data_IF_156484963609
#
_entry.id   IF_156484963609
#
_cell.length_a   1.000
_cell.length_b   1.000
_cell.length_c   1.000
_cell.angle_alpha   90.00
_cell.angle_beta   90.00
_cell.angle_gamma   90.00
#
_symmetry.space_group_name_H-M   'P 1'
#
loop_
_entity.id
_entity.type
_entity.pdbx_description
1 polymer ?
#
# COMPACT_ATOMS: atom_id res chain seq x y z
N UNK A 1 -23.13 -6.88 12.42
CA UNK A 1 -22.87 -5.66 12.26
C UNK A 1 -21.38 -5.99 11.90
N UNK A 2 -20.90 -6.31 10.83
CA UNK A 2 -19.71 -6.21 9.63
C UNK A 2 -19.27 -4.18 9.84
N UNK A 3 -18.11 -4.42 10.07
CA UNK A 3 -17.10 -3.10 10.52
C UNK A 3 -16.22 -2.99 8.77
N UNK A 4 -16.37 -2.40 7.68
CA UNK A 4 -15.67 -2.82 6.80
C UNK A 4 -14.45 -1.66 6.88
N UNK A 5 -13.84 -1.59 7.95
CA UNK A 5 -13.11 -0.47 8.51
C UNK A 5 -12.02 -1.83 9.13
N UNK A 6 -12.39 -2.76 9.41
CA UNK A 6 -11.79 -4.11 10.23
C UNK A 6 -11.29 -4.93 9.07
N UNK A 7 -10.73 -4.27 7.75
CA UNK A 7 -9.84 -5.14 6.88
C UNK A 7 -8.45 -5.32 7.79
N UNK A 8 -8.08 -6.35 7.72
CA UNK A 8 -6.97 -7.12 8.70
C UNK A 8 -5.82 -6.60 7.54
N UNK A 9 -6.09 -6.02 6.29
CA UNK A 9 -4.73 -6.13 5.29
C UNK A 9 -5.52 -4.71 4.89
N UNK A 10 -4.26 -3.76 4.16
CA UNK A 10 -4.56 -2.32 3.79
C UNK A 10 -5.43 -2.24 2.41
N UNK A 11 -6.62 -1.55 2.74
CA UNK A 11 -7.79 -2.05 1.98
C UNK A 11 -7.54 -0.76 0.92
N UNK A 12 -7.89 -1.21 -0.75
CA UNK A 12 -7.18 -0.40 -1.86
C UNK A 12 -8.08 0.84 -1.96
N UNK A 13 -9.25 0.44 -1.52
CA UNK A 13 -9.64 2.31 -1.11
C UNK A 13 -9.14 3.61 -0.32
N UNK A 14 -8.10 2.84 0.42
CA UNK A 14 -7.40 3.68 1.35
C UNK A 14 -5.66 4.65 0.36
N UNK A 15 -5.71 3.88 -0.84
CA UNK A 15 -4.56 4.15 -1.74
C UNK A 15 -4.72 5.90 -2.52
N UNK A 16 -6.28 6.46 -2.70
CA UNK A 16 -6.40 7.80 -2.96
C UNK A 16 -6.21 8.60 -1.44
N UNK A 17 -5.96 8.40 -0.85
CA UNK A 17 -5.53 8.90 0.67
C UNK A 17 -3.98 9.23 0.93
N UNK A 18 -2.94 8.16 -0.13
CA UNK A 18 -2.15 8.39 0.34
C UNK A 18 -1.39 9.98 -0.77
N UNK A 19 -1.88 10.16 -2.16
CA UNK A 19 -1.49 10.67 -3.03
C UNK A 19 -0.61 12.46 -2.47
N UNK A 20 -1.24 12.84 -1.62
CA UNK A 20 -0.45 14.29 -1.21
C UNK A 20 0.16 14.46 0.19
N UNK A 21 0.46 13.21 0.27
CA UNK A 21 1.40 13.05 1.61
C UNK A 21 2.80 12.93 1.35
N UNK A 22 3.51 13.22 0.57
CA UNK A 22 4.84 13.46 0.01
C UNK A 22 5.08 14.38 -1.30
N UNK A 23 6.22 14.06 -1.98
CA UNK A 23 6.60 15.10 -2.80
C UNK A 23 5.93 14.42 -4.13
N UNK A 24 6.29 15.22 -5.46
CA UNK A 24 5.46 14.95 -7.06
C UNK A 24 5.68 13.52 -7.41
N UNK A 25 7.14 12.91 -7.52
CA UNK A 25 7.35 11.48 -7.47
C UNK A 25 6.43 10.65 -6.55
N UNK A 26 5.86 10.57 -5.49
CA UNK A 26 5.08 9.81 -4.76
C UNK A 26 3.63 10.21 -5.12
N UNK A 27 3.10 11.19 -5.77
CA UNK A 27 2.25 11.44 -5.92
C UNK A 27 1.90 10.88 -7.22
N UNK A 28 2.53 11.16 -8.09
CA UNK A 28 2.58 10.51 -9.08
C UNK A 28 2.19 8.85 -9.27
N UNK A 29 3.55 8.52 -8.85
CA UNK A 29 2.83 7.13 -8.26
C UNK A 29 1.63 6.85 -8.28
N UNK A 30 1.36 6.85 -7.00
CA UNK A 30 -0.37 6.98 -6.36
C UNK A 30 -1.63 6.94 -7.21
N UNK A 31 -1.21 8.43 -8.05
CA UNK A 31 -1.84 8.77 -9.19
C UNK A 31 -2.24 7.96 -10.77
N UNK A 32 -1.07 6.83 -10.63
CA UNK A 32 -0.68 6.15 -11.72
C UNK A 32 -1.47 4.54 -11.51
N UNK A 33 -1.08 4.59 -10.45
CA UNK A 33 -1.92 3.15 -9.17
C UNK A 33 -3.59 2.97 -9.35
N UNK A 34 -4.22 4.49 -8.79
CA UNK A 34 -5.00 4.42 -9.10
C UNK A 34 -6.25 4.69 -10.52
N UNK A 35 -5.61 4.80 -11.39
CA UNK A 35 -6.13 4.52 -13.03
C UNK A 35 -5.84 3.02 -13.10
N UNK A 36 -5.37 2.09 -12.62
CA UNK A 36 -5.21 0.69 -12.83
C UNK A 36 -6.28 -0.20 -12.57
N UNK A 37 -6.63 -1.12 -13.14
CA UNK A 37 -7.96 -2.44 -12.58
C UNK A 37 -7.52 -3.04 -11.68
N UNK A 38 -8.31 -2.67 -10.39
CA UNK A 38 -8.21 -3.37 -9.30
C UNK A 38 -7.23 -5.17 -9.21
N UNK A 39 -7.41 -5.53 -10.04
CA UNK A 39 -7.04 -7.27 -10.58
C UNK A 39 -5.55 -6.90 -11.56
N UNK A 40 -5.32 -5.88 -11.59
CA UNK A 40 -3.89 -5.73 -12.02
C UNK A 40 -2.81 -6.41 -11.41
N UNK A 41 -1.58 -6.66 -11.89
CA UNK A 41 -0.30 -6.70 -11.45
C UNK A 41 0.24 -5.27 -10.60
N UNK A 42 -0.28 -3.91 -10.89
CA UNK A 42 0.40 -2.58 -10.74
C UNK A 42 -0.50 -2.43 -9.12
N UNK A 43 -2.12 -2.54 -9.24
CA UNK A 43 -2.74 -2.69 -8.38
C UNK A 43 -1.82 -3.27 -6.84
N UNK A 44 -2.37 -4.93 -7.03
CA UNK A 44 -1.52 -5.91 -6.33
C UNK A 44 -0.30 -5.71 -5.84
N UNK A 45 0.85 -4.94 -6.63
CA UNK A 45 2.06 -4.63 -6.49
C UNK A 45 2.49 -3.67 -5.53
N UNK A 46 1.25 -2.44 -5.52
CA UNK A 46 1.27 -1.34 -4.20
C UNK A 46 0.70 -1.72 -3.23
N UNK A 47 -0.32 -2.68 -3.17
CA UNK A 47 -1.40 -3.48 -1.84
C UNK A 47 -0.14 -4.17 -1.25
N UNK A 48 0.85 -4.56 -2.08
CA UNK A 48 1.99 -5.50 -1.17
C UNK A 48 3.31 -4.50 -0.69
N UNK A 49 3.43 -3.92 -1.45
CA UNK A 49 4.13 -2.66 -0.97
C UNK A 49 4.17 -1.94 0.57
N UNK A 50 2.44 -2.06 0.26
CA UNK A 50 2.07 -0.69 1.51
C UNK A 50 2.01 -1.93 2.70
N UNK A 51 1.67 -2.95 2.43
CA UNK A 51 1.50 -4.26 3.68
C UNK A 51 2.75 -4.38 4.01
N UNK A 52 4.10 -4.31 3.16
CA UNK A 52 5.19 -4.55 3.83
C UNK A 52 5.84 -2.99 4.50
N UNK A 53 5.11 -2.28 4.14
CA UNK A 53 5.82 -0.64 5.30
C UNK A 53 4.97 -0.58 6.81
N UNK A 54 4.00 -0.71 6.36
CA UNK A 54 2.94 -1.14 7.31
C UNK A 54 3.14 -1.87 8.41
N UNK A 55 3.69 -2.94 7.93
CA UNK A 55 4.15 -4.27 8.61
C UNK A 55 3.00 -4.82 9.42
N UNK A 56 1.90 -4.84 8.47
CA UNK A 56 0.65 -5.44 8.38
C UNK A 56 0.54 -7.00 8.85
N UNK A 57 1.11 -7.68 8.88
CA UNK A 57 1.64 -9.08 8.72
C UNK A 57 1.50 -9.46 10.36
N UNK A 58 2.20 -8.36 11.06
CA UNK A 58 2.65 -8.19 12.22
C UNK A 58 1.50 -7.51 13.32
N UNK A 59 1.08 -7.36 12.48
CA UNK A 59 -0.65 -6.38 13.17
C UNK A 59 -1.27 -7.58 13.92
N UNK A 60 -1.71 -7.08 15.02
CA UNK A 60 -3.04 -7.75 15.53
C UNK A 60 -4.01 -6.78 16.05
N UNK A 61 -5.03 -7.50 16.29
CA UNK A 61 -6.19 -7.11 16.99
C UNK A 61 -6.48 -5.57 18.03
N UNK A 62 -4.86 -5.88 18.97
CA UNK A 62 -4.66 -5.54 20.48
C UNK A 62 -3.72 -4.33 20.15
N UNK A 63 -3.08 -4.27 19.15
CA UNK A 63 -1.90 -3.04 18.61
C UNK A 63 -2.80 -2.09 18.74
N UNK A 64 -2.14 -0.84 19.21
CA UNK A 64 -1.99 0.78 19.01
C UNK A 64 -2.42 0.78 17.34
N UNK A 65 -2.08 0.26 16.54
CA UNK A 65 -2.03 0.64 15.33
C UNK A 65 -3.72 0.01 14.54
N UNK A 66 -3.67 -1.32 14.91
CA UNK A 66 -5.12 -1.74 14.79
C UNK A 66 -6.47 -1.08 15.48
N UNK A 67 -6.22 -0.40 16.49
CA UNK A 67 -7.39 0.71 17.01
C UNK A 67 -7.31 2.00 16.11
N UNK A 68 -6.32 2.61 15.15
CA UNK A 68 -6.54 3.31 14.85
C UNK A 68 -6.95 3.86 13.18
N UNK A 69 -7.41 1.98 12.78
CA UNK A 69 -7.89 1.74 11.16
C UNK A 69 -6.37 1.65 10.22
N UNK A 70 -6.68 0.82 9.52
CA UNK A 70 -5.66 0.56 8.19
C UNK A 70 -5.27 1.88 7.58
N UNK A 71 -6.22 2.98 7.17
CA UNK A 71 -6.24 4.15 6.37
C UNK A 71 -5.05 4.74 7.45
N UNK A 72 -5.40 5.24 8.81
CA UNK A 72 -4.69 6.10 8.91
C UNK A 72 -3.01 5.57 9.58
N UNK A 73 -3.05 4.50 9.51
CA UNK A 73 -1.65 4.05 9.76
C UNK A 73 -0.54 3.73 8.42
N UNK A 74 -1.63 3.51 7.21
CA UNK A 74 -0.77 3.79 6.07
C UNK A 74 -0.08 5.25 5.86
N UNK A 75 -1.08 6.40 6.12
CA UNK A 75 -0.72 7.50 6.32
C UNK A 75 -0.01 7.77 7.31
N UNK A 76 0.09 7.40 8.49
CA UNK A 76 0.96 7.67 9.08
C UNK A 76 2.93 7.32 8.84
N UNK A 77 2.43 6.20 8.12
CA UNK A 77 3.95 5.27 7.64
C UNK A 77 4.43 5.99 6.89
N UNK A 78 3.88 6.55 5.48
CA UNK A 78 3.77 7.06 4.30
C UNK A 78 4.78 8.82 5.08
N UNK A 79 4.14 9.13 5.97
CA UNK A 79 4.42 10.63 6.46
C UNK A 79 5.78 10.27 7.00
N UNK A 80 6.16 9.46 7.62
CA UNK A 80 7.07 8.95 8.51
C UNK A 80 8.13 8.28 7.98
N UNK A 81 7.82 7.52 6.39
CA UNK A 81 8.94 7.26 6.10
C UNK A 81 10.32 7.94 5.05
N UNK A 82 11.44 7.83 6.55
CA UNK A 82 12.70 8.14 6.52
C UNK A 82 13.46 7.65 5.07
N UNK A 83 12.97 7.32 3.90
CA UNK A 83 14.12 7.11 2.72
C UNK A 83 13.45 8.49 2.03
N UNK A 84 13.76 8.57 0.03
CA UNK A 84 13.29 9.32 -0.50
C UNK A 84 11.90 8.98 -1.47
N UNK A 85 11.55 9.68 -2.19
CA UNK A 85 9.91 9.20 -3.39
C UNK A 85 10.43 8.11 -4.01
N UNK A 86 11.87 8.33 -4.45
CA UNK A 86 12.59 7.45 -5.29
C UNK A 86 12.79 5.72 -4.88
N UNK A 87 12.97 5.95 -3.59
CA UNK A 87 13.23 4.96 -2.89
C UNK A 87 11.89 3.90 -2.46
N UNK A 88 11.27 5.19 -2.34
CA UNK A 88 8.99 4.18 -2.88
C UNK A 88 9.21 3.57 -3.99
N UNK A 89 9.66 4.90 -5.23
CA UNK A 89 9.35 3.69 -6.41
C UNK A 89 10.07 2.68 -6.44
N UNK A 90 11.33 2.54 -5.83
CA UNK A 90 11.90 1.39 -5.94
C UNK A 90 11.10 0.21 -5.31
N UNK A 91 10.75 0.11 -4.57
CA UNK A 91 9.96 -0.93 -3.55
C UNK A 91 8.92 -1.03 -4.13
N UNK A 92 8.10 -0.17 -4.82
CA UNK A 92 7.08 -0.70 -5.93
C UNK A 92 7.12 -1.32 -7.25
N UNK A 93 8.44 -0.95 -7.84
CA UNK A 93 9.08 -1.84 -8.80
C UNK A 93 9.34 -3.15 -8.13
N UNK A 94 10.03 -3.31 -7.45
CA UNK A 94 10.71 -4.44 -6.51
C UNK A 94 9.57 -5.44 -6.22
N UNK A 95 8.02 -5.16 -6.17
CA UNK A 95 7.00 -5.58 -5.45
C UNK A 95 6.55 -5.90 -7.07
N UNK A 96 6.32 -5.04 -8.32
CA UNK A 96 5.70 -5.38 -9.14
C UNK A 96 6.44 -6.39 -9.95
N UNK A 97 7.81 -6.59 -10.22
CA UNK A 97 8.70 -7.50 -10.70
C UNK A 97 7.89 -8.80 -9.81
N UNK A 98 7.65 -8.73 -8.41
CA UNK A 98 7.09 -9.94 -8.05
C UNK A 98 6.25 -10.60 -8.19
N UNK A 99 5.28 -9.62 -8.34
CA UNK A 99 3.53 -9.82 -8.22
C UNK A 99 3.57 -10.46 -9.76
N UNK A 100 4.63 -9.36 -11.33
CA UNK A 100 4.51 -10.22 -12.07
C UNK A 100 5.04 -11.67 -12.29
N UNK A 101 5.89 -12.15 -11.66
CA UNK A 101 6.56 -13.29 -11.87
C UNK A 101 5.77 -14.30 -10.97
N UNK A 102 4.29 -13.62 -10.28
CA UNK A 102 3.45 -14.73 -9.59
C UNK A 102 2.46 -14.76 -10.39
N UNK A 103 1.96 -13.73 -11.43
CA UNK A 103 0.82 -14.05 -12.48
C UNK A 103 1.09 -15.12 -13.35
N UNK A 104 2.70 -15.02 -13.94
CA UNK A 104 2.80 -15.73 -15.01
C UNK A 104 2.89 -17.11 -15.02
N UNK A 105 2.31 -17.30 -13.55
CA UNK A 105 2.59 -19.26 -13.15
C UNK A 105 1.38 -19.73 -13.14
N UNK A 106 0.34 -18.80 -13.57
CA UNK A 106 -1.32 -19.16 -13.53
C UNK A 106 -1.82 -19.20 -14.59
N UNK A 107 -0.78 -19.12 -15.31
CA UNK A 107 -1.57 -19.18 -17.01
C UNK A 107 -0.80 -20.16 -17.81
#
# INVERSE_FOLDING_TARGET
MYNPETEIVFPSKAIGSLSSLRGETWQDLVNMVIEKPLDSPEQTAFLLMMIKIDGCITCNVDSFRAMRGCPACAQLNIRRYKGTDDDLVHQYEQALMDTKKTFFKDS
#
